data_IF_943204237519
#
_entry.id   IF_943204237519
#
_cell.length_a   1.000
_cell.length_b   1.000
_cell.length_c   1.000
_cell.angle_alpha   90.00
_cell.angle_beta   90.00
_cell.angle_gamma   90.00
#
_symmetry.space_group_name_H-M   'P 1'
#
loop_
_entity.id
_entity.type
_entity.pdbx_description
1 polymer ?
#
# COMPACT_ATOMS: atom_id res chain seq x y z
N UNK A 1 10.75 15.02 5.91
CA UNK A 1 9.29 16.20 5.59
C UNK A 1 8.43 16.24 6.34
N UNK A 2 7.98 17.21 5.93
CA UNK A 2 6.12 17.59 6.81
C UNK A 2 5.27 16.23 6.96
N UNK A 3 4.78 15.44 8.33
CA UNK A 3 3.93 14.74 8.55
C UNK A 3 2.58 14.83 7.80
N UNK A 4 1.74 16.12 7.46
CA UNK A 4 0.93 16.76 7.12
C UNK A 4 0.47 16.71 5.20
N UNK A 5 1.98 16.85 4.76
CA UNK A 5 2.08 16.41 3.79
C UNK A 5 2.35 15.30 2.61
N UNK A 6 2.71 14.06 3.72
CA UNK A 6 2.74 12.82 3.21
C UNK A 6 1.31 12.50 3.54
N UNK A 7 0.53 12.71 4.42
CA UNK A 7 -1.11 12.55 4.19
C UNK A 7 -2.21 13.03 2.88
N UNK A 8 -1.54 14.28 2.79
CA UNK A 8 -2.28 15.06 1.75
C UNK A 8 -1.71 14.06 -0.15
N UNK A 9 -0.35 13.68 0.33
CA UNK A 9 -0.23 12.77 -0.80
C UNK A 9 -0.85 11.32 -0.77
N UNK A 10 -1.49 10.69 0.25
CA UNK A 10 -1.94 9.72 0.61
C UNK A 10 -3.21 9.52 0.31
N UNK A 11 -3.74 11.27 0.70
CA UNK A 11 -5.59 11.80 0.72
C UNK A 11 -5.23 11.63 -1.27
N UNK A 12 -4.43 12.50 -2.00
CA UNK A 12 -4.18 12.68 -3.72
C UNK A 12 -4.40 11.44 -3.76
N UNK A 13 -3.90 10.83 -3.86
CA UNK A 13 -3.52 8.52 -4.26
C UNK A 13 -4.70 8.01 -4.42
N UNK A 14 -5.36 8.18 -2.59
CA UNK A 14 -6.95 7.70 -2.31
C UNK A 14 -7.64 8.02 -3.02
N UNK A 15 -7.93 9.54 -3.47
CA UNK A 15 -9.01 10.22 -4.10
C UNK A 15 -8.74 9.33 -6.23
N UNK A 16 -7.57 10.09 -6.47
CA UNK A 16 -7.26 9.16 -7.65
C UNK A 16 -7.64 8.40 -7.94
N UNK A 17 -7.34 7.05 -7.14
CA UNK A 17 -7.19 5.41 -7.64
C UNK A 17 -9.15 5.50 -7.46
N UNK A 18 -9.80 6.09 -6.28
CA UNK A 18 -11.16 5.95 -6.21
C UNK A 18 -12.17 6.18 -7.71
N UNK A 19 -11.47 7.38 -7.95
CA UNK A 19 -11.93 7.98 -9.33
C UNK A 19 -11.97 7.90 -10.26
N UNK A 20 -10.45 7.01 -10.77
CA UNK A 20 -10.64 6.21 -11.84
C UNK A 20 -11.09 5.12 -11.69
N UNK A 21 -10.88 4.15 -10.33
CA UNK A 21 -11.60 2.86 -10.20
C UNK A 21 -13.38 3.18 -10.63
N UNK A 22 -13.72 4.10 -10.29
CA UNK A 22 -15.03 3.99 -10.46
C UNK A 22 -15.53 4.78 -12.39
N UNK A 23 -14.22 5.33 -12.80
CA UNK A 23 -14.55 5.87 -14.16
C UNK A 23 -14.64 4.55 -14.88
N UNK A 24 -14.14 3.38 -14.43
CA UNK A 24 -13.99 2.13 -14.95
C UNK A 24 -15.34 1.03 -14.98
N UNK A 25 -15.81 1.48 -13.94
CA UNK A 25 -17.24 1.05 -13.52
C UNK A 25 -16.61 -0.56 -12.94
N UNK A 26 -15.40 -0.91 -12.02
CA UNK A 26 -15.18 -1.91 -11.61
C UNK A 26 -15.94 -2.33 -10.53
N UNK A 27 -15.80 -3.35 -9.62
CA UNK A 27 -16.75 -3.79 -8.72
C UNK A 27 -16.26 -3.74 -7.29
N UNK A 28 -17.27 -2.99 -7.05
CA UNK A 28 -17.16 -1.73 -5.79
C UNK A 28 -17.24 -3.26 -4.38
N UNK A 29 -17.81 -4.61 -4.83
CA UNK A 29 -17.97 -5.69 -3.61
C UNK A 29 -16.32 -6.09 -3.90
N UNK A 30 -15.64 -6.27 -5.12
CA UNK A 30 -14.15 -6.66 -4.69
C UNK A 30 -13.53 -5.77 -4.67
N UNK A 31 -13.86 -4.19 -4.96
CA UNK A 31 -13.32 -3.45 -3.93
C UNK A 31 -12.70 -3.44 -2.54
N UNK A 32 -14.23 -3.22 -1.33
CA UNK A 32 -14.25 -3.58 -0.34
C UNK A 32 -13.78 -5.12 0.11
N UNK A 33 -13.86 -6.01 -0.31
CA UNK A 33 -13.55 -7.24 0.04
C UNK A 33 -11.47 -6.99 -0.45
N UNK A 34 -11.52 -6.73 -1.42
CA UNK A 34 -9.81 -6.90 -1.33
C UNK A 34 -8.66 -5.40 -0.53
N UNK A 35 -9.34 -4.56 -0.68
CA UNK A 35 -8.93 -3.46 0.02
C UNK A 35 -7.94 -3.68 1.37
N UNK A 36 -8.01 -4.68 1.80
CA UNK A 36 -7.74 -4.78 2.87
C UNK A 36 -6.29 -6.20 2.75
N UNK A 37 -6.63 -6.83 1.48
CA UNK A 37 -5.94 -7.44 1.19
C UNK A 37 -4.17 -7.72 1.26
N UNK A 38 -3.82 -6.55 1.39
CA UNK A 38 -2.15 -6.37 1.01
C UNK A 38 -1.96 -6.56 2.68
N UNK A 39 -3.08 -6.46 4.05
CA UNK A 39 -2.41 -6.07 5.14
C UNK A 39 -2.38 -7.49 5.81
N UNK A 40 -2.36 -8.91 4.80
CA UNK A 40 -2.41 -10.14 5.01
C UNK A 40 -0.92 -10.46 4.97
N UNK A 41 0.25 -9.25 4.04
CA UNK A 41 1.65 -9.72 4.21
C UNK A 41 1.80 -9.13 5.80
N UNK A 42 1.41 -8.53 6.65
CA UNK A 42 1.49 -8.97 8.13
C UNK A 42 1.96 -10.55 8.53
N UNK A 43 1.14 -11.18 8.16
CA UNK A 43 1.27 -12.07 8.68
C UNK A 43 2.87 -13.02 8.47
N UNK A 44 3.92 -12.63 7.85
CA UNK A 44 5.20 -12.69 7.61
C UNK A 44 5.71 -12.36 9.12
N UNK A 45 5.25 -11.72 9.85
CA UNK A 45 5.98 -11.21 10.87
C UNK A 45 5.54 -12.55 12.28
N UNK A 46 5.23 -13.99 11.66
CA UNK A 46 5.03 -14.99 12.49
C UNK A 46 5.97 -15.46 11.92
N UNK A 47 7.02 -15.37 11.18
CA UNK A 47 7.59 -16.07 10.95
C UNK A 47 8.84 -15.32 11.62
N UNK A 48 9.75 -13.83 11.41
CA UNK A 48 10.18 -13.29 12.38
C UNK A 48 10.11 -11.93 11.83
N UNK A 49 10.87 -11.39 12.31
CA UNK A 49 10.78 -9.55 11.84
C UNK A 49 11.28 -9.22 10.70
N UNK A 50 12.28 -9.93 10.24
CA UNK A 50 12.83 -9.18 9.20
C UNK A 50 12.04 -9.86 7.95
N UNK A 51 11.16 -11.30 8.20
CA UNK A 51 10.24 -11.84 6.99
C UNK A 51 8.93 -10.95 6.63
N UNK A 52 8.68 -10.59 8.13
CA UNK A 52 7.48 -9.52 8.41
C UNK A 52 7.72 -8.05 7.86
N UNK A 53 8.76 -7.50 7.87
CA UNK A 53 9.08 -6.21 7.70
C UNK A 53 9.02 -6.33 5.80
N UNK A 54 10.07 -7.07 5.20
CA UNK A 54 9.64 -7.08 3.72
C UNK A 54 8.49 -7.67 3.03
N UNK A 55 7.98 -8.31 3.90
CA UNK A 55 6.39 -8.79 3.10
C UNK A 55 5.94 -8.09 3.21
N UNK A 56 5.62 -7.11 4.57
CA UNK A 56 4.62 -6.10 4.48
C UNK A 56 5.41 -4.82 3.56
N UNK A 57 6.40 -4.67 3.20
CA UNK A 57 7.27 -3.37 2.64
C UNK A 57 6.66 -3.75 1.45
N UNK A 58 6.99 -4.83 0.51
CA UNK A 58 6.26 -5.62 -0.93
C UNK A 58 4.84 -4.99 -0.62
N UNK A 59 4.15 -5.39 -0.22
CA UNK A 59 2.47 -4.54 -0.51
C UNK A 59 2.22 -3.42 -0.60
N UNK A 60 3.16 -2.85 0.67
CA UNK A 60 3.13 -0.99 1.03
C UNK A 60 3.68 -0.25 0.50
N UNK A 61 4.35 -0.33 -0.38
CA UNK A 61 5.18 0.44 -2.06
C UNK A 61 4.47 0.54 -2.79
N UNK A 62 4.72 1.70 -3.48
CA UNK A 62 3.74 2.73 -4.97
C UNK A 62 4.86 1.64 -5.87
N UNK A 63 5.89 1.22 -5.25
CA UNK A 63 7.09 0.24 -6.24
C UNK A 63 6.83 -0.63 -6.93
N UNK A 64 5.30 -1.76 -5.85
CA UNK A 64 5.08 -2.58 -6.20
C UNK A 64 4.04 -2.57 -7.05
N UNK A 65 2.94 -1.38 -6.74
CA UNK A 65 1.57 -1.37 -7.52
C UNK A 65 1.47 -0.57 -8.41
N UNK A 66 2.92 0.20 -8.68
CA UNK A 66 2.73 0.68 -10.18
C UNK A 66 2.65 0.31 -11.31
N UNK A 67 3.58 -0.63 -11.63
CA UNK A 67 4.02 -1.47 -12.44
C UNK A 67 2.65 -2.69 -13.30
N UNK A 68 1.63 -2.80 -12.06
CA UNK A 68 0.16 -3.66 -12.49
C UNK A 68 -0.74 -2.35 -13.21
N UNK A 69 -0.61 -1.29 -12.52
CA UNK A 69 -1.31 -0.12 -13.05
C UNK A 69 -1.30 0.19 -14.37
N UNK A 70 0.25 0.13 -14.42
CA UNK A 70 1.40 0.47 -15.84
C UNK A 70 0.58 -0.39 -16.82
N UNK A 71 1.10 -1.68 -16.57
CA UNK A 71 1.23 -3.26 -17.37
C UNK A 71 -0.45 -3.18 -17.75
N UNK A 72 -1.65 -3.10 -16.18
CA UNK A 72 -3.32 -3.04 -16.99
C UNK A 72 -3.61 -2.49 -17.81
N UNK A 73 -3.20 -0.94 -17.43
CA UNK A 73 -3.29 0.21 -18.95
C UNK A 73 -3.11 0.30 -20.20
N UNK A 74 -1.60 -0.12 -20.27
CA UNK A 74 -0.87 -0.50 -21.30
C UNK A 74 -1.92 -1.20 -22.24
N UNK A 75 -1.83 -2.17 -21.68
CA UNK A 75 -1.99 -3.61 -22.63
C UNK A 75 -3.58 -4.24 -22.01
N UNK A 76 -4.49 -3.06 -21.39
CA UNK A 76 -6.00 -3.32 -21.60
C UNK A 76 -6.38 -4.48 -20.69
N UNK A 77 -5.58 -4.60 -19.95
CA UNK A 77 -5.71 -5.73 -18.97
C UNK A 77 -6.76 -4.95 -17.53
N UNK A 78 -7.96 -5.23 -17.92
CA UNK A 78 -8.81 -4.87 -16.56
C UNK A 78 -8.54 -5.28 -14.88
N UNK A 79 -8.34 -6.94 -15.54
CA UNK A 79 -7.87 -6.88 -13.88
C UNK A 79 -6.49 -6.62 -12.64
N UNK A 80 -5.91 -6.28 -14.07
CA UNK A 80 -4.41 -6.13 -13.51
C UNK A 80 -4.42 -4.68 -13.04
N UNK A 81 -5.01 -3.70 -13.65
CA UNK A 81 -5.71 -2.11 -13.78
C UNK A 81 -6.95 -1.97 -12.35
N UNK A 82 -7.75 -3.19 -12.09
CA UNK A 82 -8.50 -3.11 -10.92
C UNK A 82 -7.58 -3.32 -10.04
N UNK A 83 -7.05 -4.28 -9.82
CA UNK A 83 -6.13 -4.97 -8.53
C UNK A 83 -5.07 -3.77 -7.94
N UNK A 84 -4.37 -2.89 -9.27
CA UNK A 84 -3.53 -1.97 -8.85
C UNK A 84 -4.05 -0.79 -8.47
N UNK A 85 -5.03 -0.55 -8.67
CA UNK A 85 -6.24 0.44 -8.18
C UNK A 85 -6.49 0.41 -6.85
N UNK A 86 -6.94 -0.91 -6.85
CA UNK A 86 -7.45 -1.61 -4.91
C UNK A 86 -5.62 -1.04 -4.10
N UNK A 87 -5.01 -1.75 -4.74
CA UNK A 87 -3.47 -1.61 -3.89
C UNK A 87 -3.38 -0.04 -3.44
N UNK A 88 -3.17 0.71 -4.55
CA UNK A 88 -3.06 2.64 -4.68
C UNK A 88 -3.72 2.59 -3.49
N UNK A 89 -5.51 2.51 -3.82
CA UNK A 89 -6.33 3.13 -2.33
C UNK A 89 -5.58 2.48 -1.01
N UNK A 90 -5.51 1.48 -0.91
CA UNK A 90 -4.86 0.93 0.38
C UNK A 90 -3.87 1.46 0.75
N UNK A 91 -3.14 1.74 -0.21
CA UNK A 91 -1.30 2.75 0.45
C UNK A 91 -1.71 4.07 0.85
N UNK A 92 -2.39 4.77 -0.16
CA UNK A 92 -3.23 6.32 0.34
C UNK A 92 -3.85 6.32 1.59
N UNK A 93 -4.46 5.47 1.45
CA UNK A 93 -5.38 5.01 3.18
C UNK A 93 -4.71 4.75 4.13
N UNK A 94 -3.52 4.21 3.97
CA UNK A 94 -2.54 3.82 4.92
C UNK A 94 -1.73 5.01 5.31
N UNK A 95 -1.37 5.72 4.30
CA UNK A 95 -0.42 7.17 4.40
C UNK A 95 -1.45 8.27 5.21
N UNK A 96 -2.81 8.84 5.03
CA UNK A 96 -3.86 9.59 5.57
C UNK A 96 -3.55 9.27 7.33
N UNK A 97 -3.65 7.56 7.10
CA UNK A 97 -3.79 7.45 9.08
C UNK A 97 -2.63 7.29 9.57
N UNK A 98 -1.30 7.08 8.87
CA UNK A 98 -0.15 7.79 9.25
C UNK A 98 0.42 6.16 9.08
N UNK A 99 0.03 5.32 9.01
CA UNK A 99 0.72 4.05 8.53
C UNK A 99 2.14 4.05 7.68
N UNK A 100 3.00 3.65 7.70
CA UNK A 100 3.75 3.48 6.70
C UNK A 100 5.03 2.51 6.51
N UNK A 101 6.27 2.50 5.55
CA UNK A 101 7.04 1.66 5.44
C UNK A 101 7.66 0.94 6.74
N UNK A 102 8.06 -0.64 7.04
CA UNK A 102 8.32 -0.92 8.17
C UNK A 102 9.81 -1.21 8.42
N UNK A 103 10.58 -0.81 9.47
CA UNK A 103 12.30 -1.15 9.20
C UNK A 103 12.51 -2.36 9.57
N UNK A 104 13.03 -3.59 8.69
CA UNK A 104 13.69 -4.58 9.40
C UNK A 104 14.90 -4.40 10.55
N UNK A 105 15.18 -3.26 10.91
CA UNK A 105 16.24 -2.72 11.65
C UNK A 105 16.01 -2.36 12.85
N UNK A 106 15.11 -3.61 13.73
CA UNK A 106 14.87 -2.89 15.20
C UNK A 106 16.01 -3.92 16.06
N UNK A 107 17.11 -4.29 15.03
CA UNK A 107 18.45 -4.41 16.14
C UNK A 107 19.45 -3.36 16.15
N UNK A 108 19.40 -2.50 16.57
CA UNK A 108 20.62 -1.87 17.29
C UNK A 108 19.07 -0.41 18.02
N UNK A 109 18.54 -0.88 18.67
CA UNK A 109 18.68 -0.65 20.56
C UNK A 109 19.36 -1.62 21.25
N UNK A 110 20.16 -1.17 21.48
CA UNK A 110 21.50 -1.15 22.29
C UNK A 110 21.13 0.36 23.40
N UNK A 111 20.59 -0.60 24.40
CA UNK A 111 20.23 0.25 25.42
C UNK A 111 20.32 1.76 26.05
N UNK A 112 20.89 2.60 25.00
CA UNK A 112 21.38 3.78 25.11
C UNK A 112 20.82 4.55 24.40
N UNK A 113 20.34 5.01 23.86
CA UNK A 113 19.57 6.04 22.84
C UNK A 113 18.34 6.60 22.78
N UNK A 114 17.77 7.31 23.73
CA UNK A 114 17.02 8.49 24.16
C UNK A 114 17.35 9.31 23.61
N UNK A 115 17.28 9.99 22.53
CA UNK A 115 16.90 11.83 22.53
C UNK A 115 15.75 11.98 21.52
#
# INVERSE_FOLDING_TARGET
MPKWLLRLEGLAVLLVSLYVYALFDYSWMLFFLLIMAPDLSALGFLVNQRVGAISYNIFHTYLFVWPFILYGSIWSNDMLLMIGLIFASHIGMDRILGYGLRYTNMLEENHLRKL
#
